data_IF_091536137944
#
_entry.id   IF_091536137944
#
_cell.length_a   1.000
_cell.length_b   1.000
_cell.length_c   1.000
_cell.angle_alpha   90.00
_cell.angle_beta   90.00
_cell.angle_gamma   90.00
#
_symmetry.space_group_name_H-M   'P 1'
#
loop_
_entity.id
_entity.type
_entity.pdbx_description
1 polymer ?
#
# COMPACT_ATOMS: atom_id res chain seq x y z
N UNK A 1 -17.58 -59.57 -1.49
CA UNK A 1 -16.78 -59.18 -1.30
C UNK A 1 -16.97 -57.59 -0.39
N UNK A 2 -16.75 -57.91 0.43
CA UNK A 2 -16.75 -56.83 1.70
C UNK A 2 -16.01 -55.28 1.72
N UNK A 3 -16.89 -54.55 1.67
CA UNK A 3 -16.48 -53.19 1.12
C UNK A 3 -15.53 -52.83 2.97
N UNK A 4 -13.76 -52.45 2.31
CA UNK A 4 -13.73 -51.42 3.75
C UNK A 4 -14.15 -50.42 4.07
N UNK A 5 -15.06 -50.37 5.50
CA UNK A 5 -15.17 -49.29 6.02
C UNK A 5 -14.18 -48.03 6.23
N UNK A 6 -14.84 -47.42 5.64
CA UNK A 6 -14.27 -45.72 5.48
C UNK A 6 -13.88 -45.27 6.70
N UNK A 7 -12.92 -44.46 7.23
CA UNK A 7 -12.65 -43.86 8.73
C UNK A 7 -13.53 -42.84 9.01
N UNK A 8 -13.88 -42.48 10.34
CA UNK A 8 -14.86 -41.82 10.77
C UNK A 8 -14.56 -40.65 10.10
N UNK A 9 -15.22 -39.57 10.07
CA UNK A 9 -15.19 -38.11 9.20
C UNK A 9 -15.05 -38.45 7.85
N UNK A 10 -15.10 -39.34 6.92
CA UNK A 10 -14.81 -38.90 5.27
C UNK A 10 -16.39 -38.57 4.58
N UNK A 11 -17.13 -38.64 5.18
CA UNK A 11 -18.57 -38.23 4.60
C UNK A 11 -18.84 -39.30 3.72
N UNK A 12 -20.11 -39.30 3.25
CA UNK A 12 -20.80 -39.84 2.08
C UNK A 12 -20.41 -39.67 0.54
N UNK A 13 -20.01 -40.64 -0.15
CA UNK A 13 -20.05 -40.17 -1.87
C UNK A 13 -21.35 -40.94 -2.21
N UNK A 14 -22.31 -40.34 -2.96
CA UNK A 14 -23.47 -40.72 -3.92
C UNK A 14 -23.02 -40.57 -5.18
N UNK A 15 -23.16 -41.72 -6.16
CA UNK A 15 -23.05 -41.11 -7.88
C UNK A 15 -24.75 -40.41 -7.45
N UNK A 16 -24.68 -39.82 -8.76
CA UNK A 16 -26.12 -38.84 -9.27
C UNK A 16 -26.70 -39.60 -10.39
N UNK A 17 -27.57 -39.87 -10.96
CA UNK A 17 -27.85 -40.20 -12.42
C UNK A 17 -27.38 -39.41 -13.59
N UNK A 18 -27.28 -38.45 -13.28
CA UNK A 18 -26.17 -37.73 -14.14
C UNK A 18 -24.35 -37.66 -14.80
N UNK A 19 -24.35 -38.96 -13.95
CA UNK A 19 -22.87 -39.33 -13.54
C UNK A 19 -21.83 -38.42 -12.80
N UNK A 20 -22.34 -37.50 -12.07
CA UNK A 20 -21.59 -36.57 -11.21
C UNK A 20 -21.64 -37.49 -9.80
N UNK A 21 -19.99 -36.75 -9.00
CA UNK A 21 -20.48 -37.98 -7.49
C UNK A 21 -21.08 -36.53 -6.76
N UNK A 22 -21.79 -36.92 -5.76
CA UNK A 22 -22.11 -36.26 -4.44
C UNK A 22 -21.37 -36.47 -3.65
N UNK A 23 -20.86 -35.78 -2.48
CA UNK A 23 -20.26 -36.07 -1.41
C UNK A 23 -20.86 -35.12 -0.40
N UNK A 24 -21.70 -35.03 0.91
CA UNK A 24 -21.68 -35.27 1.99
C UNK A 24 -20.88 -35.22 3.32
N UNK A 25 -20.66 -33.91 3.73
CA UNK A 25 -19.22 -33.66 4.66
C UNK A 25 -20.14 -32.65 5.99
N UNK A 26 -19.69 -33.30 7.30
CA UNK A 26 -20.21 -32.66 8.40
C UNK A 26 -18.44 -31.87 8.94
N UNK A 27 -19.74 -30.24 9.13
CA UNK A 27 -18.57 -29.34 9.21
C UNK A 27 -18.90 -28.94 10.28
N UNK A 28 -19.07 -29.60 11.45
CA UNK A 28 -18.63 -29.48 12.83
C UNK A 28 -20.53 -29.10 13.24
N UNK A 29 -20.62 -28.84 14.86
CA UNK A 29 -22.14 -28.67 15.20
C UNK A 29 -22.56 -27.02 15.30
N UNK A 30 -23.71 -26.84 14.48
CA UNK A 30 -23.92 -24.89 15.47
C UNK A 30 -24.16 -24.63 16.50
N UNK A 31 -24.66 -23.31 16.89
CA UNK A 31 -25.04 -23.28 18.34
C UNK A 31 -26.46 -23.48 18.61
N UNK A 32 -26.91 -24.52 17.69
CA UNK A 32 -28.22 -24.88 18.09
C UNK A 32 -28.29 -26.48 18.74
N UNK A 33 -26.86 -27.22 18.65
CA UNK A 33 -26.25 -27.89 18.70
C UNK A 33 -26.33 -29.08 17.86
N UNK A 34 -26.88 -28.67 16.41
CA UNK A 34 -27.00 -29.40 14.92
C UNK A 34 -25.71 -29.37 14.62
N UNK A 35 -25.62 -30.82 13.88
CA UNK A 35 -24.62 -31.00 12.81
C UNK A 35 -24.44 -30.31 11.63
N UNK A 36 -23.77 -29.64 11.17
CA UNK A 36 -23.37 -28.40 9.98
C UNK A 36 -23.14 -29.80 9.09
N UNK A 37 -24.09 -29.87 8.01
CA UNK A 37 -23.54 -30.62 6.59
C UNK A 37 -23.33 -30.00 5.24
N UNK A 38 -22.68 -30.21 4.59
CA UNK A 38 -22.96 -29.42 3.21
C UNK A 38 -22.12 -30.51 2.26
N UNK A 39 -23.02 -30.39 1.16
CA UNK A 39 -22.91 -31.10 0.08
C UNK A 39 -22.40 -30.73 -1.11
N UNK A 40 -21.06 -31.34 -2.04
CA UNK A 40 -20.56 -30.85 -3.00
C UNK A 40 -20.66 -31.97 -3.96
N UNK A 41 -20.95 -31.15 -5.34
CA UNK A 41 -20.96 -32.31 -6.11
C UNK A 41 -19.88 -31.30 -7.55
N UNK A 42 -19.63 -33.09 -7.54
CA UNK A 42 -18.49 -32.68 -9.20
C UNK A 42 -18.22 -34.26 -9.84
N UNK A 43 -17.78 -33.23 -11.26
CA UNK A 43 -17.60 -34.28 -12.22
C UNK A 43 -16.76 -35.60 -12.33
N UNK A 44 -15.81 -35.36 -11.54
CA UNK A 44 -14.16 -36.16 -11.07
C UNK A 44 -14.32 -36.26 -9.45
N UNK A 45 -13.72 -37.48 -9.60
CA UNK A 45 -13.39 -37.23 -8.01
C UNK A 45 -11.70 -36.53 -7.19
N UNK A 46 -11.27 -36.17 -8.28
CA UNK A 46 -10.05 -34.98 -8.17
C UNK A 46 -10.88 -33.69 -7.79
N UNK A 47 -11.94 -33.21 -8.79
CA UNK A 47 -12.43 -32.12 -8.78
C UNK A 47 -13.19 -31.68 -7.20
N UNK A 48 -14.01 -33.41 -6.88
CA UNK A 48 -14.87 -33.42 -5.64
C UNK A 48 -13.63 -32.68 -4.48
N UNK A 49 -12.46 -33.90 -4.01
CA UNK A 49 -11.83 -33.95 -3.03
C UNK A 49 -11.53 -32.27 -3.17
N UNK A 50 -10.67 -31.69 -4.41
CA UNK A 50 -10.41 -30.44 -4.24
C UNK A 50 -11.83 -29.59 -3.43
N UNK A 51 -13.15 -29.53 -4.15
CA UNK A 51 -14.21 -28.63 -3.47
C UNK A 51 -14.06 -29.05 -1.72
N UNK A 52 -14.35 -30.14 -1.58
CA UNK A 52 -14.24 -30.76 0.28
C UNK A 52 -13.29 -30.46 0.97
N UNK A 53 -11.96 -30.03 0.77
CA UNK A 53 -10.73 -29.86 1.04
C UNK A 53 -10.97 -27.80 1.31
N UNK A 54 -11.39 -27.10 0.27
CA UNK A 54 -12.00 -25.83 0.36
C UNK A 54 -13.00 -25.63 1.68
N UNK A 55 -13.94 -26.37 1.31
CA UNK A 55 -14.88 -26.36 2.47
C UNK A 55 -14.33 -26.48 3.42
N UNK A 56 -13.81 -27.71 4.24
CA UNK A 56 -13.14 -28.06 5.53
C UNK A 56 -12.61 -27.26 5.62
N UNK A 57 -11.00 -26.13 4.96
CA UNK A 57 -10.59 -25.02 5.87
C UNK A 57 -11.21 -23.95 5.41
N UNK A 58 -12.51 -23.49 4.64
CA UNK A 58 -13.67 -22.17 5.14
C UNK A 58 -13.57 -22.51 6.53
N UNK A 59 -14.16 -23.85 6.79
CA UNK A 59 -15.17 -24.13 8.02
C UNK A 59 -13.97 -24.07 9.62
N UNK A 60 -12.82 -24.32 8.89
CA UNK A 60 -11.55 -24.59 10.07
C UNK A 60 -11.50 -25.91 10.86
N UNK A 61 -11.84 -27.07 9.56
CA UNK A 61 -11.59 -27.66 9.76
C UNK A 61 -10.13 -28.76 9.15
N UNK A 62 -9.20 -28.77 9.56
CA UNK A 62 -8.22 -29.63 9.00
C UNK A 62 -8.14 -30.66 9.39
N UNK A 63 -8.18 -31.78 8.41
CA UNK A 63 -7.63 -32.53 9.11
C UNK A 63 -6.50 -33.93 8.57
N UNK A 64 -5.67 -34.16 8.88
CA UNK A 64 -4.15 -34.43 8.67
C UNK A 64 -4.32 -35.22 7.08
N UNK A 65 -5.06 -35.54 6.47
CA UNK A 65 -5.31 -36.05 5.00
C UNK A 65 -5.62 -35.46 4.12
N UNK A 66 -5.67 -33.54 4.25
CA UNK A 66 -5.89 -33.17 3.36
C UNK A 66 -4.88 -32.75 2.93
N UNK A 67 -3.46 -32.83 2.04
CA UNK A 67 -2.25 -32.08 1.96
C UNK A 67 -2.42 -31.60 1.16
N UNK A 68 -2.58 -30.58 1.70
CA UNK A 68 -2.89 -29.12 0.03
C UNK A 68 -1.27 -28.71 -0.48
N UNK A 69 -1.77 -28.45 -1.72
CA UNK A 69 -0.45 -27.96 -2.39
C UNK A 69 -0.41 -26.39 -2.10
N UNK A 70 0.77 -25.52 -2.36
CA UNK A 70 1.43 -24.02 -1.65
C UNK A 70 -0.18 -22.93 -2.44
N UNK A 71 -0.09 -23.79 -4.35
CA UNK A 71 -0.72 -23.22 -4.94
C UNK A 71 -2.39 -22.89 -4.68
N UNK A 72 -2.91 -24.00 -4.33
CA UNK A 72 -4.18 -24.10 -3.41
C UNK A 72 -4.81 -23.36 -2.59
N UNK A 73 -3.83 -23.26 -1.25
CA UNK A 73 -4.16 -22.25 -0.09
C UNK A 73 -3.60 -20.62 -0.88
N UNK A 74 -2.55 -20.32 -1.94
CA UNK A 74 -3.13 -19.05 -2.51
C UNK A 74 -4.05 -18.90 -3.11
N UNK A 75 -5.16 -19.90 -4.05
CA UNK A 75 -6.25 -19.40 -4.40
C UNK A 75 -6.94 -19.43 -3.14
N UNK A 76 -7.21 -20.09 -2.63
CA UNK A 76 -8.46 -20.15 -1.41
C UNK A 76 -8.16 -18.75 -0.39
N UNK A 77 -7.00 -18.38 0.03
CA UNK A 77 -6.34 -17.33 0.58
C UNK A 77 -6.89 -16.39 -0.68
N UNK A 78 -6.41 -15.56 -1.26
CA UNK A 78 -7.23 -14.86 -2.56
C UNK A 78 -8.80 -14.68 -2.57
N UNK A 79 -9.57 -15.75 -2.63
CA UNK A 79 -10.38 -15.62 -2.73
C UNK A 79 -11.57 -15.51 -1.73
N UNK A 80 -10.98 -15.99 -0.38
CA UNK A 80 -11.96 -15.64 1.20
C UNK A 80 -11.36 -14.11 1.09
N UNK A 81 -10.32 -13.72 0.50
CA UNK A 81 -10.02 -11.85 0.78
C UNK A 81 -10.57 -11.31 -0.38
N UNK A 82 -11.27 -11.64 -1.57
CA UNK A 82 -11.46 -11.01 -3.10
C UNK A 82 -12.40 -9.61 -2.69
N UNK A 83 -13.57 -9.56 -1.65
CA UNK A 83 -14.44 -8.37 -1.61
C UNK A 83 -13.30 -7.10 -0.67
N UNK A 84 -12.66 -7.66 0.11
CA UNK A 84 -11.34 -6.64 0.95
C UNK A 84 -10.55 -6.08 0.58
N UNK A 85 -9.83 -6.58 -0.73
CA UNK A 85 -8.77 -6.43 -1.47
C UNK A 85 -8.62 -5.05 -2.19
N UNK A 86 -8.14 -4.38 -1.97
CA UNK A 86 -8.29 -2.74 -2.87
C UNK A 86 -7.30 -3.63 -4.22
N UNK A 87 -7.76 -2.76 -5.39
CA UNK A 87 -7.10 -3.36 -6.46
C UNK A 87 -5.40 -2.86 -6.27
N UNK A 88 -5.12 -2.16 -6.04
CA UNK A 88 -3.52 -1.88 -6.05
C UNK A 88 -2.63 -2.74 -4.69
N UNK A 89 -3.73 -3.26 -3.98
CA UNK A 89 -3.50 -4.72 -3.51
C UNK A 89 -3.14 -5.72 -3.94
N UNK A 90 -4.32 -5.85 -5.01
CA UNK A 90 -4.29 -7.02 -5.20
C UNK A 90 -2.85 -7.39 -6.46
N UNK A 91 -3.05 -6.18 -7.13
CA UNK A 91 -1.50 -6.35 -7.99
C UNK A 91 -0.06 -6.58 -7.86
N UNK A 92 -0.12 -6.06 -6.38
CA UNK A 92 1.19 -6.40 -5.39
C UNK A 92 1.01 -7.69 -4.72
N UNK A 93 -0.12 -8.37 -4.82
CA UNK A 93 0.03 -10.37 -4.68
C UNK A 93 0.27 -10.46 -5.85
N UNK A 94 0.06 -10.50 -7.25
CA UNK A 94 0.06 -10.78 -8.54
C UNK A 94 1.66 -10.81 -8.53
N UNK A 95 2.16 -9.81 -8.35
CA UNK A 95 3.50 -9.82 -8.33
C UNK A 95 4.18 -10.38 -7.40
N UNK A 96 3.61 -10.57 -6.30
CA UNK A 96 4.30 -11.52 -5.29
C UNK A 96 4.18 -12.82 -5.64
N UNK A 97 3.18 -13.34 -6.62
CA UNK A 97 2.42 -14.79 -7.05
C UNK A 97 3.73 -15.14 -7.83
N UNK A 98 4.18 -14.20 -9.26
CA UNK A 98 4.97 -13.97 -9.64
C UNK A 98 6.44 -14.41 -9.53
N UNK A 99 6.66 -13.20 -8.44
CA UNK A 99 8.38 -13.11 -7.96
C UNK A 99 8.65 -14.37 -7.23
N UNK A 100 7.71 -14.79 -6.24
CA UNK A 100 7.97 -15.50 -5.22
C UNK A 100 6.83 -16.93 -4.78
N UNK A 101 5.98 -16.60 -4.79
CA UNK A 101 5.22 -18.30 -5.09
C UNK A 101 5.05 -19.07 -6.01
N UNK A 102 4.92 -18.63 -7.47
CA UNK A 102 4.85 -19.65 -8.54
C UNK A 102 6.25 -21.00 -8.22
N UNK A 103 7.57 -20.16 -8.25
CA UNK A 103 8.20 -21.18 -7.67
C UNK A 103 7.94 -21.91 -6.72
N UNK A 104 7.14 -21.70 -5.66
CA UNK A 104 6.76 -22.72 -4.33
C UNK A 104 5.25 -23.74 -4.61
N UNK A 105 5.09 -23.61 -5.96
CA UNK A 105 3.87 -24.17 -6.13
C UNK A 105 3.54 -25.48 -6.31
N UNK A 106 4.72 -25.99 -6.80
CA UNK A 106 5.37 -27.16 -6.75
C UNK A 106 4.89 -28.03 -5.52
N UNK A 107 5.00 -27.53 -4.81
CA UNK A 107 4.85 -27.90 -3.12
C UNK A 107 3.80 -28.23 -2.38
N UNK A 108 3.60 -29.13 -1.48
CA UNK A 108 2.94 -28.90 -0.32
C UNK A 108 2.97 -28.01 0.86
N UNK A 109 1.75 -27.51 1.01
CA UNK A 109 2.22 -26.64 2.02
C UNK A 109 3.04 -27.14 3.40
N UNK A 110 2.82 -28.37 3.61
CA UNK A 110 3.53 -29.13 5.18
C UNK A 110 5.12 -29.19 4.49
N UNK A 111 5.79 -29.44 3.09
CA UNK A 111 6.56 -29.55 2.83
C UNK A 111 7.57 -27.72 2.31
N UNK A 112 7.04 -26.87 2.44
CA UNK A 112 7.67 -25.75 2.40
C UNK A 112 8.46 -25.90 3.80
N UNK A 113 10.08 -25.32 3.75
CA UNK A 113 10.70 -25.31 4.56
C UNK A 113 10.97 -23.60 4.69
N UNK A 114 11.91 -23.43 5.90
CA UNK A 114 12.76 -22.19 5.55
C UNK A 114 13.50 -21.86 4.55
N UNK A 115 14.84 -22.77 4.25
CA UNK A 115 15.70 -22.92 3.64
C UNK A 115 14.82 -22.83 2.27
N UNK A 116 14.39 -23.88 2.22
CA UNK A 116 13.45 -23.60 0.64
C UNK A 116 12.49 -21.99 0.23
N UNK A 117 12.13 -21.52 1.26
CA UNK A 117 12.00 -20.18 1.04
C UNK A 117 12.80 -19.34 0.90
N UNK A 118 14.16 -19.40 1.74
CA UNK A 118 15.46 -18.63 1.42
C UNK A 118 16.09 -18.64 0.08
N UNK A 119 16.20 -19.71 -0.17
CA UNK A 119 16.42 -20.29 -1.48
C UNK A 119 15.87 -19.66 -3.00
N UNK A 120 14.30 -19.90 -2.66
CA UNK A 120 13.85 -18.96 -3.70
C UNK A 120 13.92 -17.62 -4.03
N UNK A 121 13.96 -16.92 -2.83
CA UNK A 121 14.14 -15.73 -2.27
C UNK A 121 15.45 -14.95 -3.47
N UNK A 122 16.80 -16.09 -2.63
CA UNK A 122 17.96 -15.84 -3.36
C UNK A 122 18.22 -15.57 -4.65
N UNK A 123 17.07 -16.58 -5.77
CA UNK A 123 17.15 -16.21 -6.67
C UNK A 123 16.43 -15.49 -7.52
N UNK A 124 15.53 -14.30 -6.65
CA UNK A 124 14.48 -13.25 -7.46
C UNK A 124 15.74 -11.89 -7.66
N UNK A 125 15.23 -12.21 -8.91
CA UNK A 125 16.26 -10.61 -9.83
C UNK A 125 15.22 -9.71 -10.19
N UNK A 126 15.75 -8.55 -10.72
CA UNK A 126 15.01 -7.69 -11.53
C UNK A 126 15.05 -8.13 -13.18
N UNK A 127 14.54 -7.42 -13.69
CA UNK A 127 14.53 -8.06 -14.75
C UNK A 127 15.61 -7.70 -15.82
N UNK A 128 16.42 -6.90 -15.62
CA UNK A 128 17.81 -6.68 -15.86
C UNK A 128 19.08 -7.93 -15.01
N UNK A 129 18.34 -8.65 -14.66
CA UNK A 129 19.23 -9.66 -14.22
C UNK A 129 19.66 -8.90 -12.81
N UNK A 130 19.63 -8.31 -12.13
CA UNK A 130 20.46 -7.53 -10.74
C UNK A 130 19.42 -8.26 -9.96
N UNK A 131 20.32 -8.09 -8.18
CA UNK A 131 19.29 -8.04 -7.10
C UNK A 131 18.28 -7.41 -7.03
N UNK A 132 17.35 -8.09 -6.38
CA UNK A 132 16.05 -7.16 -6.14
C UNK A 132 16.36 -6.46 -4.71
N UNK A 133 15.65 -5.33 -4.93
CA UNK A 133 16.18 -4.29 -3.76
C UNK A 133 15.52 -5.17 -2.01
N UNK A 134 16.72 -4.98 -1.50
CA UNK A 134 16.41 -5.22 -0.40
C UNK A 134 14.62 -4.72 0.67
N UNK A 135 14.15 -4.14 0.59
CA UNK A 135 13.15 -3.27 1.05
C UNK A 135 11.58 -4.07 -0.24
N UNK A 136 12.32 -4.60 -1.19
CA UNK A 136 10.99 -5.32 -2.05
C UNK A 136 10.94 -5.99 -1.56
N UNK A 137 12.09 -7.25 -1.06
CA UNK A 137 12.04 -8.98 -1.41
C UNK A 137 11.78 -8.60 0.64
N UNK A 138 11.35 -7.90 1.26
CA UNK A 138 10.72 -7.56 2.57
C UNK A 138 8.95 -7.80 2.05
N UNK A 139 8.75 -6.80 1.14
CA UNK A 139 7.29 -6.59 0.51
C UNK A 139 6.71 -8.26 0.67
N UNK A 140 7.66 -8.51 -0.48
CA UNK A 140 7.35 -9.96 -0.88
C UNK A 140 7.13 -11.02 0.55
N UNK A 141 8.07 -11.17 1.17
CA UNK A 141 8.45 -11.59 2.10
C UNK A 141 6.48 -11.57 3.64
N UNK A 142 6.44 -10.33 3.56
CA UNK A 142 4.93 -9.83 4.01
C UNK A 142 3.84 -10.75 3.58
N UNK A 143 3.60 -10.54 2.24
CA UNK A 143 2.63 -11.31 1.44
C UNK A 143 2.62 -12.56 1.97
N UNK A 144 3.73 -13.06 1.42
CA UNK A 144 3.92 -14.92 2.11
C UNK A 144 3.78 -14.88 3.33
N UNK A 145 4.04 -14.13 4.26
CA UNK A 145 3.50 -14.42 5.76
C UNK A 145 2.04 -14.03 5.75
N UNK A 146 1.23 -13.43 5.04
CA UNK A 146 -0.12 -13.15 5.10
C UNK A 146 -0.91 -14.73 4.94
N UNK A 147 -0.42 -15.45 3.52
CA UNK A 147 -0.42 -16.66 3.16
C UNK A 147 -0.22 -17.66 4.27
N UNK A 148 0.94 -17.48 4.94
CA UNK A 148 1.74 -18.76 5.54
C UNK A 148 0.87 -18.50 7.18
N UNK A 149 0.40 -17.13 7.32
CA UNK A 149 -0.50 -17.08 8.65
C UNK A 149 -1.85 -17.75 8.49
N UNK A 150 -2.11 -17.17 7.29
CA UNK A 150 -3.95 -17.87 6.96
C UNK A 150 -3.87 -19.33 6.97
N UNK A 151 -2.61 -20.24 6.38
CA UNK A 151 -2.69 -21.55 6.86
C UNK A 151 -2.45 -21.82 7.89
N UNK A 152 -2.03 -21.57 8.96
CA UNK A 152 -1.89 -21.92 10.40
C UNK A 152 -3.11 -21.61 10.71
N UNK A 153 -3.68 -20.60 11.01
CA UNK A 153 -4.92 -19.98 10.97
C UNK A 153 -6.44 -20.99 10.92
N UNK A 154 -6.09 -21.89 9.71
CA UNK A 154 -7.05 -22.85 8.97
C UNK A 154 -6.52 -24.23 9.49
N UNK A 155 -5.59 -24.43 10.11
CA UNK A 155 -4.95 -25.45 10.51
C UNK A 155 -3.96 -26.66 9.81
N UNK A 156 -4.15 -25.70 8.87
CA UNK A 156 -2.65 -26.44 7.29
C UNK A 156 -1.56 -26.89 8.02
N UNK A 157 -0.93 -26.03 8.97
CA UNK A 157 0.21 -25.57 9.51
C UNK A 157 -0.02 -25.55 10.57
N UNK A 158 1.11 -26.17 11.65
CA UNK A 158 1.25 -26.12 13.36
C UNK A 158 1.98 -24.66 13.24
N UNK A 159 2.61 -24.01 12.49
CA UNK A 159 3.68 -23.26 12.81
C UNK A 159 4.01 -22.18 11.18
N UNK A 160 4.51 -21.38 10.79
CA UNK A 160 5.21 -20.75 9.61
C UNK A 160 6.16 -20.73 10.11
N UNK A 161 6.37 -21.70 8.15
CA UNK A 161 8.18 -21.72 7.85
C UNK A 161 8.74 -19.98 8.33
N UNK A 162 8.29 -19.41 8.06
CA UNK A 162 8.86 -18.05 7.93
C UNK A 162 9.66 -17.13 8.88
N UNK A 163 9.39 -18.09 10.25
CA UNK A 163 9.71 -17.50 11.93
C UNK A 163 11.08 -17.86 11.75
N UNK A 164 11.71 -18.60 10.91
CA UNK A 164 12.98 -19.16 11.19
C UNK A 164 13.59 -19.03 9.90
N UNK A 165 13.31 -18.27 8.56
CA UNK A 165 13.68 -17.87 7.69
C UNK A 165 15.22 -16.77 8.12
N UNK A 166 16.29 -16.37 7.26
CA UNK A 166 17.39 -15.60 7.44
C UNK A 166 16.39 -13.90 7.35
N UNK A 167 16.74 -13.61 8.60
CA UNK A 167 17.04 -12.14 8.93
C UNK A 167 17.44 -11.52 7.64
N UNK A 168 17.18 -10.80 6.72
CA UNK A 168 18.28 -9.98 6.26
C UNK A 168 17.86 -8.65 6.66
N UNK A 169 19.33 -8.74 7.07
CA UNK A 169 19.52 -6.89 7.54
C UNK A 169 18.51 -5.91 6.21
N UNK A 170 17.62 -5.25 6.38
CA UNK A 170 17.30 -4.15 5.63
C UNK A 170 18.52 -3.57 5.64
N UNK A 171 19.61 -2.84 4.23
CA UNK A 171 20.74 -1.93 4.95
C UNK A 171 19.73 -0.98 5.83
N UNK A 172 20.14 -0.14 6.91
CA UNK A 172 19.65 0.96 7.62
C UNK A 172 19.19 1.47 6.83
N UNK A 173 18.20 1.67 6.60
CA UNK A 173 17.91 3.20 5.74
C UNK A 173 18.57 4.26 6.96
N UNK A 174 19.91 4.68 6.33
CA UNK A 174 20.07 6.02 7.33
C UNK A 174 19.71 6.65 6.85
N UNK A 175 18.18 7.23 7.62
CA UNK A 175 17.64 8.30 7.11
C UNK A 175 18.33 9.78 6.77
N UNK A 176 20.03 9.39 7.39
CA UNK A 176 21.12 10.19 6.74
C UNK A 176 21.03 10.60 5.20
N UNK A 177 20.31 10.12 4.69
CA UNK A 177 20.31 9.90 3.17
C UNK A 177 18.99 10.66 3.13
N UNK A 178 18.10 11.21 3.88
CA UNK A 178 17.23 12.02 3.31
C UNK A 178 17.29 13.24 3.05
N UNK A 179 18.48 13.73 2.02
CA UNK A 179 18.24 15.06 1.80
C UNK A 179 17.17 15.89 1.53
N UNK A 180 16.89 17.24 2.26
CA UNK A 180 15.48 17.75 1.94
C UNK A 180 16.03 18.53 0.99
N UNK A 181 15.73 18.92 -0.34
CA UNK A 181 16.04 20.54 -0.20
C UNK A 181 16.25 21.49 0.39
N UNK A 182 17.13 22.69 0.18
CA UNK A 182 17.31 23.57 0.68
C UNK A 182 15.99 24.45 0.13
N UNK A 183 15.21 25.51 0.80
CA UNK A 183 14.52 27.08 0.50
C UNK A 183 14.86 27.94 -0.41
N UNK A 184 16.44 27.59 -1.09
CA UNK A 184 16.65 27.79 -2.30
C UNK A 184 16.64 27.28 -3.55
N UNK A 185 16.99 26.09 -3.61
CA UNK A 185 16.53 24.89 -3.98
C UNK A 185 15.14 25.03 -4.67
N UNK A 186 13.97 24.90 -3.95
CA UNK A 186 12.93 25.07 -3.67
C UNK A 186 12.03 26.07 -4.44
N UNK A 187 12.50 26.95 -3.92
CA UNK A 187 12.26 28.38 -4.85
C UNK A 187 13.22 28.53 -6.45
N UNK A 188 14.02 28.07 -6.81
CA UNK A 188 14.94 27.66 -7.65
C UNK A 188 13.38 26.69 -8.83
N UNK A 189 13.09 26.02 -8.33
CA UNK A 189 11.90 24.98 -8.67
C UNK A 189 11.03 25.48 -8.81
N UNK A 190 10.34 26.32 -7.98
CA UNK A 190 9.25 26.73 -8.29
C UNK A 190 9.21 27.85 -9.78
N UNK A 191 10.10 28.70 -9.63
CA UNK A 191 10.86 29.63 -10.60
C UNK A 191 10.85 28.92 -12.19
N UNK A 192 11.34 27.33 -11.88
CA UNK A 192 11.65 26.99 -13.17
C UNK A 192 10.21 26.10 -13.71
N UNK A 193 9.67 25.52 -12.83
CA UNK A 193 8.42 25.18 -13.38
C UNK A 193 7.69 26.43 -13.60
N UNK A 194 7.28 27.51 -13.25
CA UNK A 194 6.35 28.78 -13.52
C UNK A 194 7.14 29.11 -15.01
N UNK A 195 8.17 29.18 -15.18
CA UNK A 195 8.56 29.22 -16.79
C UNK A 195 8.39 28.50 -18.00
N UNK A 196 8.70 27.08 -17.14
CA UNK A 196 7.93 25.93 -18.26
C UNK A 196 6.95 25.62 -18.56
N UNK A 197 5.58 26.02 -17.01
CA UNK A 197 4.38 26.55 -17.61
C UNK A 197 4.11 27.39 -18.60
N UNK A 198 4.56 29.02 -18.59
CA UNK A 198 4.81 29.90 -19.70
C UNK A 198 4.64 29.45 -20.93
N UNK A 199 5.97 28.18 -21.17
CA UNK A 199 6.31 28.01 -22.69
C UNK A 199 5.24 26.58 -23.41
N UNK A 200 4.55 26.26 -22.18
CA UNK A 200 3.52 25.37 -22.36
C UNK A 200 2.25 25.23 -22.70
N UNK A 201 1.61 24.35 -23.55
CA UNK A 201 -0.36 24.46 -23.64
C UNK A 201 -0.94 24.43 -22.27
N UNK A 202 -1.77 25.02 -22.34
CA UNK A 202 -2.59 25.51 -21.32
C UNK A 202 -3.37 24.04 -21.16
N UNK A 203 -3.62 23.18 -22.22
CA UNK A 203 -4.56 22.09 -21.65
C UNK A 203 -3.35 21.02 -20.77
N UNK A 204 -2.66 21.07 -20.65
CA UNK A 204 -1.57 19.85 -19.77
C UNK A 204 -1.34 20.71 -18.14
N UNK A 205 -1.58 19.29 -17.41
CA UNK A 205 -1.54 20.13 -16.21
C UNK A 205 -0.19 21.10 -15.76
N UNK A 206 -0.17 22.15 -15.52
CA UNK A 206 0.93 23.22 -14.54
C UNK A 206 1.15 22.52 -13.54
N UNK A 207 2.63 22.13 -13.67
CA UNK A 207 3.43 22.07 -12.71
C UNK A 207 3.87 23.12 -11.38
N UNK A 208 3.66 24.85 -11.86
CA UNK A 208 4.03 25.42 -10.81
C UNK A 208 2.79 25.45 -10.06
N UNK A 209 1.87 25.36 -9.93
CA UNK A 209 0.66 25.72 -8.69
C UNK A 209 0.77 24.25 -8.40
N UNK A 210 1.13 23.01 -8.97
CA UNK A 210 0.77 21.97 -8.58
C UNK A 210 1.88 21.45 -6.93
N UNK A 211 3.06 22.08 -7.47
CA UNK A 211 4.13 22.38 -6.93
C UNK A 211 4.22 23.23 -5.62
N UNK A 212 3.74 24.16 -5.88
CA UNK A 212 3.51 25.27 -4.85
C UNK A 212 2.91 24.63 -3.75
N UNK A 213 1.62 23.99 -4.17
CA UNK A 213 0.39 23.76 -3.42
C UNK A 213 1.02 22.56 -2.34
N UNK A 214 2.09 21.70 -3.26
CA UNK A 214 2.38 20.40 -2.65
C UNK A 214 3.46 20.75 -1.61
N UNK A 215 4.58 22.15 -1.58
CA UNK A 215 4.65 22.70 -0.62
C UNK A 215 4.20 23.06 0.57
N UNK A 216 3.04 23.84 -0.12
CA UNK A 216 2.46 24.17 1.47
C UNK A 216 1.54 23.80 2.04
N UNK A 217 0.80 22.20 2.02
CA UNK A 217 0.40 21.43 2.42
C UNK A 217 0.90 20.55 2.90
N UNK A 218 1.46 19.91 2.20
CA UNK A 218 2.25 18.34 2.41
C UNK A 218 1.09 17.63 1.89
N UNK A 219 0.25 17.45 0.97
CA UNK A 219 -0.87 16.63 0.55
C UNK A 219 0.21 15.66 0.15
N UNK A 220 -0.55 14.24 -0.12
CA UNK A 220 -0.10 13.09 -0.88
C UNK A 220 -0.37 13.22 -2.67
N UNK A 221 0.61 13.17 -3.58
CA UNK A 221 0.39 12.92 -4.71
C UNK A 221 -0.95 12.70 -5.17
N UNK A 222 -1.52 11.78 -5.08
CA UNK A 222 -2.99 11.34 -5.46
C UNK A 222 -3.99 12.02 -4.90
N UNK A 223 -3.85 12.95 -3.60
CA UNK A 223 -4.87 13.87 -3.16
C UNK A 223 -4.72 14.96 -3.67
N UNK A 224 -3.76 15.24 -3.93
CA UNK A 224 -3.42 17.03 -4.85
C UNK A 224 -3.82 16.36 -6.51
N UNK A 225 -3.96 15.42 -6.78
CA UNK A 225 -4.20 15.19 -8.41
C UNK A 225 -5.83 14.78 -8.36
N UNK A 226 -6.16 14.52 -7.15
CA UNK A 226 -7.75 14.61 -7.35
C UNK A 226 -8.58 15.75 -6.65
N UNK A 227 -7.94 16.86 -6.83
CA UNK A 227 -8.42 17.81 -6.18
C UNK A 227 -9.28 18.52 -7.08
N UNK A 228 -11.04 19.17 -6.48
CA UNK A 228 -12.00 19.60 -7.26
C UNK A 228 -11.69 20.80 -6.71
N UNK A 229 -12.56 22.09 -7.59
CA UNK A 229 -12.97 23.15 -6.79
C UNK A 229 -13.50 23.42 -6.02
N UNK A 230 -14.54 22.72 -6.27
CA UNK A 230 -16.11 22.72 -4.44
C UNK A 230 -14.65 22.00 -3.10
N UNK A 231 -13.65 21.68 -3.87
CA UNK A 231 -13.30 21.10 -2.19
C UNK A 231 -12.09 22.31 -1.73
N UNK A 232 -12.34 23.22 -2.18
CA UNK A 232 -11.62 24.60 -1.82
C UNK A 232 -12.88 25.80 -1.43
N UNK A 233 -12.29 26.07 -0.16
CA UNK A 233 -13.32 26.85 0.54
C UNK A 233 -12.57 28.08 0.55
N UNK A 234 -12.76 29.41 -0.12
CA UNK A 234 -12.26 30.55 0.03
C UNK A 234 -12.65 31.54 0.72
N UNK A 235 -13.56 31.48 1.63
CA UNK A 235 -13.78 32.60 2.71
C UNK A 235 -13.17 32.00 3.63
N UNK A 236 -13.04 30.64 3.94
CA UNK A 236 -11.81 29.99 5.37
C UNK A 236 -10.24 29.60 4.76
N UNK A 237 -10.25 29.93 3.58
CA UNK A 237 -9.01 29.25 3.03
C UNK A 237 -8.42 27.83 3.22
N UNK A 238 -9.39 27.11 3.06
CA UNK A 238 -9.49 25.75 3.09
C UNK A 238 -9.43 24.63 2.43
N UNK A 239 -8.77 23.98 2.35
CA UNK A 239 -8.79 22.72 1.18
C UNK A 239 -9.27 21.52 2.01
N UNK A 240 -10.64 20.62 1.37
CA UNK A 240 -11.24 19.33 2.02
C UNK A 240 -10.33 18.50 1.66
N UNK A 241 -9.70 17.25 1.97
CA UNK A 241 -8.75 16.18 1.49
C UNK A 241 -9.87 14.70 1.47
N UNK A 242 -10.26 14.25 0.57
CA UNK A 242 -11.66 13.18 1.35
C UNK A 242 -11.21 11.86 0.38
N UNK A 243 -10.80 11.84 -0.64
CA UNK A 243 -10.27 11.26 -2.06
C UNK A 243 -8.70 11.27 -2.43
N UNK A 244 -8.73 10.35 -3.42
CA UNK A 244 -7.18 10.55 -4.08
C UNK A 244 -7.21 9.41 -5.51
N UNK A 245 -6.83 10.77 -6.19
CA UNK A 245 -6.54 10.36 -7.72
C UNK A 245 -5.59 8.78 -7.76
N UNK A 246 -5.68 8.27 -8.26
CA UNK A 246 -4.90 6.42 -8.66
C UNK A 246 -4.57 5.85 -9.91
N UNK A 247 -3.93 4.79 -10.03
CA UNK A 247 -4.21 4.56 -11.48
C UNK A 247 -5.29 3.99 -12.21
N UNK A 248 -6.53 3.90 -10.93
CA UNK A 248 -7.66 2.85 -10.88
C UNK A 248 -8.33 4.09 -11.16
N UNK A 249 -8.39 5.11 -11.42
CA UNK A 249 -8.94 6.17 -11.43
C UNK A 249 -9.43 7.34 -10.27
N UNK A 250 -9.81 8.20 -10.25
CA UNK A 250 -10.69 9.67 -9.34
C UNK A 250 -11.22 8.72 -8.13
N UNK A 251 -11.41 9.72 -6.95
CA UNK A 251 -12.44 9.36 -5.72
C UNK A 251 -12.24 8.14 -5.09
N UNK A 252 -11.17 7.47 -5.58
CA UNK A 252 -10.93 6.12 -4.46
C UNK A 252 -10.46 6.67 -2.85
N UNK A 253 -10.96 5.70 -2.14
CA UNK A 253 -10.98 6.62 -1.27
C UNK A 253 -9.69 5.99 -0.53
N UNK A 254 -9.58 7.27 1.05
CA UNK A 254 -7.98 7.55 1.30
C UNK A 254 -8.02 6.14 2.11
N UNK A 255 -6.88 5.48 2.23
CA UNK A 255 -6.38 4.30 3.05
C UNK A 255 -6.62 3.69 4.17
N UNK A 256 -7.17 5.54 5.15
CA UNK A 256 -7.49 5.69 6.43
C UNK A 256 -8.34 6.20 6.63
N UNK A 257 -9.01 6.15 7.88
CA UNK A 257 -9.92 7.20 8.25
C UNK A 257 -9.49 9.15 8.39
N UNK A 258 -8.31 8.73 9.38
CA UNK A 258 -7.27 9.89 9.60
C UNK A 258 -6.93 10.87 8.40
N UNK A 259 -6.75 9.92 6.86
CA UNK A 259 -6.43 10.59 5.86
C UNK A 259 -7.39 11.78 5.70
N UNK A 260 -8.69 11.93 5.81
CA UNK A 260 -9.30 12.38 5.79
C UNK A 260 -9.47 13.92 6.60
N UNK A 261 -9.32 15.10 6.06
CA UNK A 261 -9.21 16.21 6.47
C UNK A 261 -9.22 17.79 6.06
N UNK A 262 -9.55 18.39 7.05
CA UNK A 262 -9.54 20.10 6.21
C UNK A 262 -7.69 20.34 6.49
N UNK A 263 -7.23 21.49 5.57
CA UNK A 263 -6.12 22.16 5.90
C UNK A 263 -6.20 23.43 5.26
N UNK A 264 -6.05 24.42 6.04
CA UNK A 264 -5.98 25.62 6.13
C UNK A 264 -4.28 25.95 5.21
N UNK A 265 -4.46 26.93 3.95
CA UNK A 265 -3.56 27.20 2.70
C UNK A 265 -3.52 28.79 3.27
N UNK A 266 -2.28 29.60 3.21
CA UNK A 266 -2.43 31.08 3.59
C UNK A 266 -2.79 31.01 1.68
N UNK A 267 -3.59 32.45 2.42
CA UNK A 267 -4.42 33.09 1.47
C UNK A 267 -3.96 33.40 -0.19
N UNK A 268 -2.65 34.03 0.00
CA UNK A 268 -1.74 34.62 -0.94
C UNK A 268 -1.27 33.38 -1.81
N UNK A 269 -0.82 31.95 -1.17
CA UNK A 269 -0.41 31.41 -1.55
C UNK A 269 -1.81 30.44 -2.17
N UNK A 270 -2.84 30.25 -1.66
CA UNK A 270 -3.83 29.66 -2.54
C UNK A 270 -4.56 30.54 -3.51
N UNK A 271 -5.00 31.79 -3.51
CA UNK A 271 -4.60 32.69 -4.64
C UNK A 271 -3.62 32.45 -6.02
N UNK A 272 -2.51 32.63 -5.42
CA UNK A 272 -1.31 32.28 -6.40
C UNK A 272 -1.89 31.04 -7.19
N UNK A 273 -1.96 29.66 -6.75
CA UNK A 273 -2.09 28.60 -6.77
C UNK A 273 -3.26 28.49 -7.94
N UNK A 274 -4.50 29.03 -7.63
CA UNK A 274 -5.81 29.11 -8.32
C UNK A 274 -5.43 30.23 -9.58
N UNK A 275 -5.02 31.50 -9.44
CA UNK A 275 -4.70 32.41 -10.68
C UNK A 275 -3.49 31.62 -11.77
N UNK A 276 -2.53 30.54 -11.31
CA UNK A 276 -1.85 29.82 -12.58
C UNK A 276 -2.53 28.34 -12.89
N UNK A 277 -4.37 27.87 -12.48
CA UNK A 277 -5.04 26.97 -12.99
C UNK A 277 -5.49 27.91 -13.94
N UNK A 278 -5.62 27.61 -15.36
CA UNK A 278 -6.66 27.44 -16.30
C UNK A 278 -7.93 27.47 -15.94
N UNK A 279 -9.35 28.15 -16.07
CA UNK A 279 -10.42 28.07 -15.84
C UNK A 279 -10.74 26.75 -16.83
N UNK A 280 -12.34 25.71 -16.98
CA UNK A 280 -12.67 24.99 -17.45
C UNK A 280 -14.09 25.17 -17.52
N UNK A 281 -14.40 25.13 -18.92
CA UNK A 281 -16.04 25.01 -18.36
C UNK A 281 -16.44 23.69 -18.41
N UNK A 282 -15.81 22.79 -18.65
CA UNK A 282 -16.13 21.16 -19.04
C UNK A 282 -15.83 20.66 -17.34
N UNK A 283 -14.87 20.71 -16.94
CA UNK A 283 -14.47 20.08 -15.39
C UNK A 283 -14.12 20.95 -14.38
N UNK A 284 -14.74 21.05 -13.29
CA UNK A 284 -14.39 21.09 -11.92
C UNK A 284 -13.41 20.87 -11.21
N UNK A 285 -12.26 19.73 -12.15
CA UNK A 285 -10.73 18.76 -11.18
C UNK A 285 -10.35 19.97 -11.89
N UNK A 286 -9.01 20.16 -10.54
CA UNK A 286 -8.00 21.54 -11.00
C UNK A 286 -6.79 20.53 -11.97
N UNK A 287 -6.66 19.61 -11.23
CA UNK A 287 -5.56 19.02 -12.79
C UNK A 287 -6.00 18.22 -13.48
N UNK A 288 -5.82 18.96 -14.99
CA UNK A 288 -6.69 18.63 -16.14
C UNK A 288 -5.75 18.36 -17.34
N UNK A 289 -5.83 17.78 -18.29
CA UNK A 289 -5.56 17.56 -19.22
C UNK A 289 -6.85 17.53 -20.57
N UNK A 290 -6.46 18.44 -21.77
CA UNK A 290 -7.44 18.22 -22.49
C UNK A 290 -8.86 18.33 -22.26
N UNK A 291 -8.88 19.68 -21.24
CA UNK A 291 -10.34 19.50 -20.71
C UNK A 291 -10.98 18.91 -19.23
N UNK A 292 -9.86 17.82 -19.47
CA UNK A 292 -10.87 16.70 -18.37
C UNK A 292 -9.49 16.65 -17.34
N UNK A 293 -10.19 15.31 -16.51
CA UNK A 293 -9.22 15.52 -15.19
C UNK A 293 -7.80 14.30 -15.82
N UNK A 294 -6.61 15.03 -15.44
CA UNK A 294 -5.19 13.96 -16.06
C UNK A 294 -5.56 12.92 -15.36
N UNK A 295 -4.87 11.69 -16.03
CA UNK A 295 -4.87 10.78 -15.70
C UNK A 295 -3.36 10.27 -14.85
N UNK A 296 -3.50 9.69 -14.05
CA UNK A 296 -2.68 9.35 -12.88
C UNK A 296 -1.11 9.38 -13.30
N UNK A 297 -1.05 8.27 -14.58
CA UNK A 297 0.24 7.92 -14.82
C UNK A 297 0.94 9.07 -15.87
N UNK A 298 0.07 9.82 -16.68
CA UNK A 298 0.42 11.07 -17.23
C UNK A 298 1.17 12.33 -16.35
N UNK A 299 0.47 12.69 -15.28
CA UNK A 299 0.43 13.45 -14.21
C UNK A 299 2.00 12.85 -13.75
N UNK A 300 2.34 11.66 -13.47
CA UNK A 300 3.44 11.33 -12.95
C UNK A 300 4.48 11.50 -13.66
N UNK A 301 4.33 11.09 -14.90
CA UNK A 301 5.52 11.14 -15.77
C UNK A 301 5.69 12.57 -16.11
N UNK A 302 4.97 13.77 -16.48
CA UNK A 302 5.14 14.59 -16.68
C UNK A 302 6.00 14.91 -15.50
N UNK A 303 5.75 15.20 -14.23
CA UNK A 303 6.56 15.38 -12.99
C UNK A 303 7.70 15.22 -13.02
N UNK A 304 8.02 14.10 -12.76
CA UNK A 304 9.21 13.22 -13.07
C UNK A 304 10.25 13.69 -14.37
N UNK A 305 9.65 13.62 -15.31
CA UNK A 305 10.09 14.08 -16.70
C UNK A 305 10.79 15.51 -16.00
N UNK A 306 10.16 16.12 -15.29
CA UNK A 306 10.26 18.08 -15.42
C UNK A 306 11.91 17.64 -14.24
N UNK A 307 11.26 17.00 -12.83
CA UNK A 307 11.98 16.50 -11.95
C UNK A 307 13.47 16.31 -12.13
N UNK A 308 13.50 15.70 -13.62
CA UNK A 308 14.58 14.92 -13.91
C UNK A 308 15.85 15.97 -14.47
N UNK A 309 15.52 16.99 -15.22
CA UNK A 309 16.25 17.99 -15.66
C UNK A 309 16.38 19.10 -14.40
N UNK A 310 16.32 18.51 -12.95
CA UNK A 310 16.52 19.62 -12.24
C UNK A 310 17.91 19.32 -11.41
N UNK A 311 18.79 19.28 -12.18
CA UNK A 311 20.39 18.52 -11.16
C UNK A 311 20.60 18.75 -9.86
N UNK A 312 20.37 20.53 -9.75
CA UNK A 312 20.42 20.85 -8.51
C UNK A 312 20.15 20.29 -7.34
N UNK A 313 18.66 19.34 -7.10
CA UNK A 313 17.90 18.74 -6.28
C UNK A 313 18.95 17.42 -5.85
N UNK A 314 18.14 17.38 -4.66
CA UNK A 314 19.11 16.12 -3.92
C UNK A 314 18.89 14.74 -4.61
N UNK A 315 20.00 13.94 -5.08
CA UNK A 315 19.89 12.87 -6.00
C UNK A 315 18.57 11.93 -6.03
N UNK A 316 18.35 11.69 -4.87
CA UNK A 316 17.06 11.07 -4.83
C UNK A 316 15.45 11.87 -4.56
N UNK A 317 15.32 12.86 -4.83
CA UNK A 317 14.38 13.85 -4.65
C UNK A 317 13.07 12.75 -5.67
N UNK A 318 12.46 13.00 -4.78
CA UNK A 318 10.59 12.40 -5.42
C UNK A 318 9.70 13.27 -5.31
N UNK A 319 8.33 13.54 -5.67
CA UNK A 319 7.41 14.20 -4.95
C UNK A 319 7.30 14.07 -3.80
N UNK A 320 7.64 12.95 -3.25
CA UNK A 320 7.08 12.79 -1.67
C UNK A 320 8.07 13.43 -0.68
N UNK A 321 9.28 14.20 -1.27
CA UNK A 321 10.28 15.18 -0.56
C UNK A 321 9.74 16.72 -0.25
N UNK A 322 8.52 16.56 -0.80
CA UNK A 322 7.51 18.31 -0.87
C UNK A 322 6.73 17.72 0.21
N UNK A 323 6.39 16.81 0.87
CA UNK A 323 5.67 16.73 1.93
C UNK A 323 6.59 16.51 3.12
N UNK A 324 7.71 15.81 3.12
CA UNK A 324 9.10 15.33 4.21
C UNK A 324 9.20 17.29 4.38
N UNK A 325 9.59 17.72 3.60
CA UNK A 325 9.88 19.28 3.79
C UNK A 325 9.04 20.07 4.43
N UNK A 326 7.62 20.02 4.14
CA UNK A 326 6.77 20.80 4.78
C UNK A 326 6.57 20.28 6.45
N UNK A 327 6.68 18.47 6.42
CA UNK A 327 6.50 18.34 8.01
C UNK A 327 8.04 19.01 8.37
N UNK A 328 8.90 18.67 7.97
CA UNK A 328 10.22 19.31 8.82
C UNK A 328 10.26 20.78 8.77
N UNK A 329 9.73 21.16 8.41
CA UNK A 329 9.91 22.88 8.21
C UNK A 329 9.00 23.20 8.94
N UNK A 330 7.45 22.70 9.44
CA UNK A 330 6.71 22.75 10.75
C UNK A 330 6.76 22.18 11.67
N UNK A 331 7.76 21.27 11.81
CA UNK A 331 8.34 20.86 13.16
C UNK A 331 9.51 21.69 13.75
N UNK A 332 11.05 21.87 13.13
CA UNK A 332 11.55 22.77 13.41
C UNK A 332 10.61 24.54 13.64
N UNK A 333 10.29 24.87 13.24
CA UNK A 333 9.11 25.99 13.82
C UNK A 333 8.31 25.78 15.02
N UNK A 334 8.41 24.60 15.70
CA UNK A 334 8.29 24.57 17.02
C UNK A 334 6.67 23.54 17.05
N UNK A 335 5.90 23.44 15.84
CA UNK A 335 4.69 23.18 15.83
C UNK A 335 4.24 21.55 16.18
N UNK A 336 3.84 21.46 17.44
CA UNK A 336 3.43 20.03 17.75
C UNK A 336 3.44 19.13 17.31
N UNK A 337 4.21 17.72 17.44
CA UNK A 337 4.69 16.48 16.08
C UNK A 337 3.04 16.19 15.86
N UNK A 338 1.99 16.25 17.12
CA UNK A 338 0.81 15.50 16.77
C UNK A 338 -0.38 16.23 15.60
N UNK A 339 -0.34 17.74 16.00
CA UNK A 339 -0.72 18.79 15.16
C UNK A 339 0.02 18.44 13.53
N UNK A 340 1.01 18.50 13.84
CA UNK A 340 1.88 17.74 12.39
C UNK A 340 0.86 16.68 11.92
N UNK A 341 1.06 15.61 12.44
CA UNK A 341 0.90 14.12 11.95
C UNK A 341 -0.70 14.40 11.54
N UNK A 342 -1.94 14.88 12.30
CA UNK A 342 -3.18 15.40 12.10
C UNK A 342 -2.97 16.53 10.23
N UNK A 343 -2.25 17.38 10.44
CA UNK A 343 -2.45 18.10 9.06
C UNK A 343 -1.87 17.42 7.53
N UNK A 344 -0.60 16.41 8.23
CA UNK A 344 -0.37 15.61 7.44
C UNK A 344 -1.60 14.06 6.42
N UNK A 345 -2.12 13.98 7.82
CA UNK A 345 -2.98 12.60 7.94
C UNK A 345 -2.09 11.61 7.61
N UNK A 346 -1.56 11.26 8.71
CA UNK A 346 -0.52 9.83 9.30
C UNK A 346 -1.49 9.16 10.06
N UNK A 347 -1.37 8.18 9.97
CA UNK A 347 -2.40 6.97 10.38
C UNK A 347 -1.51 6.79 11.79
N UNK A 348 -0.55 7.07 12.04
CA UNK A 348 0.58 7.06 12.96
C UNK A 348 1.11 8.37 13.60
N UNK A 349 1.55 8.94 14.72
CA UNK A 349 2.77 9.99 14.79
C UNK A 349 3.58 9.37 14.48
N UNK A 350 3.97 8.03 14.75
CA UNK A 350 5.45 7.40 14.81
C UNK A 350 5.97 7.84 13.40
N UNK A 351 4.83 8.10 12.23
CA UNK A 351 5.54 8.28 11.26
C UNK A 351 6.04 9.50 11.20
N UNK A 352 5.68 10.36 11.67
CA UNK A 352 6.16 12.05 12.42
C UNK A 352 7.03 12.20 12.96
N UNK A 353 6.60 11.45 14.40
CA UNK A 353 8.47 11.07 15.10
C UNK A 353 9.66 10.66 14.04
N UNK A 354 9.58 9.38 13.43
CA UNK A 354 10.64 9.39 12.54
C UNK A 354 11.28 10.21 11.87
N UNK A 355 10.39 11.27 11.42
CA UNK A 355 10.96 12.42 10.53
C UNK A 355 11.64 13.24 11.73
N UNK A 356 11.32 13.36 12.71
CA UNK A 356 11.37 14.29 13.72
C UNK A 356 13.03 13.76 14.23
N UNK A 357 13.32 12.61 14.86
CA UNK A 357 14.72 12.08 15.42
C UNK A 357 16.00 12.26 14.52
N UNK A 358 15.84 12.87 12.95
CA UNK A 358 16.70 13.02 12.29
C UNK A 358 17.28 14.40 12.75
N UNK A 359 16.05 15.21 12.96
CA UNK A 359 16.42 16.91 13.73
C UNK A 359 16.99 16.95 14.82
N UNK A 360 16.94 16.16 15.52
CA UNK A 360 16.91 16.24 17.01
C UNK A 360 17.98 16.73 17.64
N UNK A 361 19.61 16.84 16.83
CA UNK A 361 20.83 17.60 17.50
C UNK A 361 20.24 18.57 16.93
N UNK A 362 20.05 19.46 16.33
CA UNK A 362 19.06 21.49 15.42
C UNK A 362 18.71 21.61 16.88
N UNK A 363 17.59 20.94 17.30
CA UNK A 363 16.86 21.14 18.08
C UNK A 363 17.22 21.09 19.61
N UNK A 364 17.90 19.86 19.68
CA UNK A 364 18.71 20.12 21.44
C UNK A 364 19.34 21.26 21.57
N UNK A 365 20.01 22.02 20.71
CA UNK A 365 20.66 23.17 20.73
C UNK A 365 19.38 24.19 21.05
N UNK A 366 18.53 24.19 20.29
CA UNK A 366 17.38 25.07 20.48
C UNK A 366 16.74 24.61 22.39
N UNK A 367 16.41 23.26 22.98
CA UNK A 367 15.86 23.09 23.68
C UNK A 367 16.72 23.71 24.94
N UNK A 368 18.84 23.81 24.74
CA UNK A 368 19.25 24.22 25.49
C UNK A 368 18.78 25.72 25.99
N UNK A 369 19.15 26.43 24.97
CA UNK A 369 18.85 27.86 24.73
C UNK A 369 17.46 28.06 25.18
N UNK A 370 16.48 27.35 24.98
CA UNK A 370 15.27 28.02 26.03
C UNK A 370 15.27 27.61 27.38
N UNK A 371 15.74 26.91 28.33
CA UNK A 371 15.88 26.52 29.44
C UNK A 371 16.64 28.02 30.15
N UNK A 372 17.44 28.22 29.14
CA UNK A 372 17.95 30.03 29.49
C UNK A 372 19.25 29.71 30.71
N UNK A 373 19.87 31.21 30.66
CA UNK A 373 21.01 31.39 31.39
C UNK A 373 20.21 31.77 33.19
N UNK A 374 18.90 31.85 33.34
CA UNK A 374 18.20 32.04 34.61
C UNK A 374 18.31 31.58 35.75
N UNK A 375 19.19 30.97 35.34
CA UNK A 375 19.59 29.88 36.94
C UNK A 375 21.02 29.82 37.16
N UNK A 376 21.82 30.74 36.18
CA UNK A 376 23.20 31.44 36.53
C UNK A 376 22.96 32.98 36.98
N UNK A 377 23.19 32.56 38.75
CA UNK A 377 23.49 33.31 39.87
C UNK A 377 24.40 34.22 39.66
#
# INVERSE_FOLDING_TARGET
>A
MSGKRRPKGEGSITKMPNGSLKMTITLGVGADGKQKRRSVTAKTKTEQMRHVAELRVQAGLSTHTDKLYFKEVVDIFLNTKEDTLTEGTRLNYNFAIKALFEPLYQYRIDKITPELIDFVIDKITKRDGTKMNPSTIRALKDKLAAVMNFAVARGLLNVSPLKHTKKRQLPVRRVDTLTLPSEDQLKQLLNEAHEYDKKTNKDVIQLYPLFLLAVATGMRIGELLDLDRKDIDLERYTISVHSQLTRFGSGNPLKTATSRRIIYVQPDILMEVLNNIPPSPVSTKLWRQNGVQVKYETAIRRIYRFLKGCDYLPEHFTFHCFRHYHATQLLLKGINPKEVSKRLGHASIKITLDLYAHWMPEMDAQAANSVGTNFIL
#
